data_IF_997816783701
#
_entry.id   IF_997816783701
#
_cell.length_a   1.000
_cell.length_b   1.000
_cell.length_c   1.000
_cell.angle_alpha   90.00
_cell.angle_beta   90.00
_cell.angle_gamma   90.00
#
_symmetry.space_group_name_H-M   'P 1'
#
loop_
_entity.id
_entity.type
_entity.pdbx_description
1 polymer ?
#
# COMPACT_ATOMS: atom_id res chain seq x y z
N UNK A 1 16.04 -1.41 3.07
CA UNK A 1 14.49 -0.79 2.48
C UNK A 1 14.45 0.49 3.67
N UNK A 2 14.02 1.48 2.67
CA UNK A 2 13.54 2.91 3.72
C UNK A 2 12.16 3.05 4.23
N UNK A 3 12.10 3.70 5.38
CA UNK A 3 10.83 3.85 6.12
C UNK A 3 9.85 4.45 5.04
N UNK A 4 8.89 4.94 4.68
CA UNK A 4 7.83 5.31 3.56
C UNK A 4 6.91 6.26 4.41
N UNK A 5 6.40 5.70 5.20
CA UNK A 5 4.71 6.11 6.03
C UNK A 5 4.08 5.28 6.28
N UNK A 6 2.65 5.51 6.23
CA UNK A 6 1.58 4.82 6.73
C UNK A 6 0.60 4.91 5.86
N UNK A 7 -0.11 4.23 5.77
CA UNK A 7 -2.20 4.07 5.01
C UNK A 7 -2.76 3.07 5.52
N UNK A 8 -4.14 3.81 5.62
CA UNK A 8 -5.67 3.19 5.76
C UNK A 8 -6.11 2.59 4.75
N UNK A 9 -6.51 1.38 4.28
CA UNK A 9 -6.99 0.37 3.06
C UNK A 9 -8.32 -0.39 3.99
N UNK A 10 -9.16 -0.09 2.44
CA UNK A 10 -10.15 -1.15 2.97
C UNK A 10 -9.71 -2.33 1.97
N UNK A 11 -8.72 -3.38 2.76
CA UNK A 11 -8.76 -4.81 2.29
C UNK A 11 -9.78 -5.47 1.29
N UNK A 12 -9.56 -5.60 0.02
CA UNK A 12 -10.81 -6.55 -0.71
C UNK A 12 -10.73 -8.21 -0.78
N UNK A 13 -11.37 -8.89 -1.15
CA UNK A 13 -11.41 -10.14 -0.89
C UNK A 13 -10.61 -10.15 -2.63
N UNK A 14 -10.05 -11.54 -2.41
CA UNK A 14 -9.56 -11.88 -4.06
C UNK A 14 -10.89 -11.83 -5.05
N UNK A 15 -10.75 -10.71 -6.34
CA UNK A 15 -11.69 -10.74 -7.09
C UNK A 15 -11.95 -12.41 -7.99
N UNK A 16 -13.05 -12.40 -8.14
CA UNK A 16 -13.30 -14.04 -9.62
C UNK A 16 -12.52 -13.77 -10.84
N UNK A 17 -12.56 -12.47 -11.40
CA UNK A 17 -11.29 -12.35 -12.54
C UNK A 17 -9.99 -12.29 -12.37
N UNK A 18 -9.87 -12.39 -11.09
CA UNK A 18 -8.06 -12.75 -10.79
C UNK A 18 -7.30 -14.11 -10.74
N UNK A 19 -6.65 -14.73 -11.94
CA UNK A 19 -6.64 -16.17 -11.68
C UNK A 19 -5.49 -17.23 -10.70
N UNK A 20 -5.08 -15.52 -10.21
CA UNK A 20 -3.73 -16.65 -8.73
C UNK A 20 -4.67 -17.08 -8.02
N UNK A 21 -4.12 -18.79 -7.94
CA UNK A 21 -4.71 -19.67 -6.69
C UNK A 21 -3.90 -19.34 -5.90
N UNK A 22 -4.20 -19.77 -4.25
CA UNK A 22 -4.08 -19.15 -3.16
C UNK A 22 -3.96 -17.83 -2.61
N UNK A 23 -4.88 -16.81 -3.61
CA UNK A 23 -4.68 -15.77 -3.33
C UNK A 23 -5.99 -15.29 -2.54
N UNK A 24 -6.07 -14.83 -1.04
CA UNK A 24 -7.20 -14.60 0.13
C UNK A 24 -7.65 -12.98 -0.49
N UNK A 25 -6.87 -12.56 -0.63
CA UNK A 25 -7.06 -10.89 -0.58
C UNK A 25 -5.93 -9.73 -1.52
N UNK A 26 -6.72 -8.84 -1.54
CA UNK A 26 -5.25 -7.72 -2.28
C UNK A 26 -4.96 -6.73 -0.98
N UNK A 27 -3.83 -6.91 -0.97
CA UNK A 27 -3.17 -5.86 -0.25
C UNK A 27 -2.02 -5.19 -0.74
N UNK A 28 -1.92 -4.56 -2.17
CA UNK A 28 -1.14 -4.35 -2.86
C UNK A 28 -0.88 -2.94 -2.34
N UNK A 29 -0.38 -1.95 -2.63
CA UNK A 29 0.36 -0.62 -2.36
C UNK A 29 -0.92 0.20 -3.18
N UNK A 30 -1.21 -0.20 -4.41
CA UNK A 30 -1.75 0.28 -5.37
C UNK A 30 -3.34 0.37 -4.80
N UNK A 31 -4.19 1.69 -4.90
CA UNK A 31 -5.35 1.73 -4.62
C UNK A 31 -6.64 1.06 -5.62
N UNK A 32 -6.41 0.76 -6.70
CA UNK A 32 -7.10 -0.30 -7.56
C UNK A 32 -8.24 -0.71 -7.24
N UNK A 33 -7.59 -1.86 -6.53
CA UNK A 33 -8.71 -2.67 -6.15
C UNK A 33 -9.07 -2.60 -4.48
N UNK A 34 -8.19 -2.38 -3.64
CA UNK A 34 -8.11 -1.76 -2.34
C UNK A 34 -7.64 -0.54 -1.77
N UNK A 35 -8.94 0.32 -1.29
CA UNK A 35 -9.22 1.66 -1.62
C UNK A 35 -8.40 2.37 -0.50
N UNK A 36 -7.67 3.29 -0.22
CA UNK A 36 -7.84 3.92 1.15
C UNK A 36 -8.65 4.75 1.39
N UNK A 37 -9.09 5.67 2.35
CA UNK A 37 -10.09 6.34 2.48
C UNK A 37 -10.35 7.06 2.07
N UNK A 38 -11.36 7.67 2.21
CA UNK A 38 -12.44 8.35 1.24
C UNK A 38 -11.75 10.14 1.30
N UNK A 39 -11.25 10.70 0.67
CA UNK A 39 -10.61 12.19 0.50
C UNK A 39 -9.46 12.38 1.30
N UNK A 40 -8.98 10.94 1.23
CA UNK A 40 -7.57 11.05 1.89
C UNK A 40 -6.61 12.16 1.00
N UNK A 41 -6.81 12.35 -0.06
CA UNK A 41 -6.09 13.17 -0.56
C UNK A 41 -6.55 14.84 -0.23
N UNK A 42 -7.32 14.89 -0.35
CA UNK A 42 -8.03 16.46 0.36
C UNK A 42 -7.45 16.54 2.05
N UNK A 43 -6.90 15.67 2.71
CA UNK A 43 -6.13 16.08 3.97
C UNK A 43 -4.73 16.68 3.70
N UNK A 44 -4.40 16.56 2.72
CA UNK A 44 -2.77 17.53 2.86
C UNK A 44 -1.75 17.16 3.35
N UNK A 45 -2.06 16.10 4.23
CA UNK A 45 -1.07 15.54 5.41
C UNK A 45 -0.04 14.50 4.42
N UNK A 46 -0.52 14.15 3.62
CA UNK A 46 0.22 13.10 2.72
C UNK A 46 1.66 13.58 2.40
N UNK A 47 2.93 12.74 2.55
CA UNK A 47 3.97 12.91 1.81
C UNK A 47 4.14 13.05 0.27
N UNK A 48 5.38 13.58 -0.08
CA UNK A 48 5.63 13.26 -1.79
C UNK A 48 5.01 11.48 -2.09
N UNK A 49 5.30 10.71 -1.23
CA UNK A 49 4.78 9.36 -2.23
C UNK A 49 3.32 8.88 -1.63
N UNK A 50 2.54 9.95 -1.10
CA UNK A 50 1.37 9.43 -0.69
C UNK A 50 0.78 9.09 -0.19
N UNK A 51 1.40 8.82 1.03
CA UNK A 51 1.50 8.45 2.13
C UNK A 51 1.91 9.72 3.44
N UNK A 52 1.30 8.72 5.15
CA UNK A 52 1.24 9.97 6.09
C UNK A 52 2.47 9.13 6.74
N UNK A 53 3.32 10.67 7.16
CA UNK A 53 4.24 10.29 8.04
C UNK A 53 4.21 9.75 9.37
N UNK A 54 2.99 9.81 9.99
CA UNK A 54 1.82 9.57 11.12
C UNK A 54 1.06 8.56 10.92
N UNK A 55 1.21 7.83 12.11
CA UNK A 55 -0.17 6.81 11.98
C UNK A 55 -1.24 7.32 12.45
N UNK A 56 -1.34 8.43 13.53
CA UNK A 56 -2.47 9.16 13.82
C UNK A 56 -3.03 10.02 12.47
N UNK A 57 -2.51 10.57 11.41
CA UNK A 57 -2.81 11.06 10.44
C UNK A 57 -3.35 10.06 9.89
N UNK A 58 -3.22 8.73 9.43
CA UNK A 58 -3.40 7.53 8.29
C UNK A 58 -4.71 7.29 8.96
N UNK A 59 -4.78 7.46 10.38
CA UNK A 59 -6.53 7.08 11.36
C UNK A 59 -7.31 8.35 10.94
N UNK A 60 -6.85 9.60 10.92
CA UNK A 60 -7.41 10.30 11.33
C UNK A 60 -8.27 10.96 10.01
N UNK A 61 -7.84 10.16 8.71
CA UNK A 61 -8.95 10.12 7.16
C UNK A 61 -10.07 9.32 7.61
N UNK A 62 -9.81 8.09 7.99
CA UNK A 62 -10.83 7.10 8.22
C UNK A 62 -12.42 7.83 8.81
N UNK A 63 -13.35 7.63 8.16
CA UNK A 63 -14.61 8.38 8.67
C UNK A 63 -14.96 6.90 9.75
N UNK A 64 -15.08 7.92 10.80
CA UNK A 64 -15.48 7.28 12.01
C UNK A 64 -16.33 5.87 11.81
N UNK A 65 -17.54 6.27 11.53
CA UNK A 65 -18.45 5.07 11.05
C UNK A 65 -18.21 4.07 10.68
N UNK A 66 -16.88 3.87 10.06
CA UNK A 66 -16.55 2.98 9.10
C UNK A 66 -15.11 1.82 9.29
N UNK A 67 -14.72 2.84 11.13
CA UNK A 67 -13.24 2.28 11.29
C UNK A 67 -13.08 0.86 11.20
N UNK A 68 -13.96 -0.16 11.06
CA UNK A 68 -13.86 -1.35 11.81
C UNK A 68 -13.61 -1.82 9.83
N UNK A 69 -14.03 -1.49 8.85
CA UNK A 69 -13.52 -1.28 7.48
C UNK A 69 -12.15 -1.34 7.17
N UNK A 70 -11.43 -0.79 7.94
CA UNK A 70 -9.74 -0.41 7.61
C UNK A 70 -9.06 -0.94 8.11
N UNK A 71 -8.33 -1.31 7.60
CA UNK A 71 -6.72 -2.21 7.69
C UNK A 71 -5.52 -1.33 8.06
N UNK A 72 -4.68 -1.05 8.48
CA UNK A 72 -3.87 -0.25 8.99
C UNK A 72 -2.19 -0.94 8.55
N UNK A 73 -1.54 0.06 7.27
CA UNK A 73 -0.70 -0.75 6.47
C UNK A 73 0.18 0.37 7.20
N UNK A 74 2.14 -0.13 7.24
CA UNK A 74 3.17 0.66 7.02
C UNK A 74 3.59 0.05 5.59
N UNK A 75 4.86 1.13 4.78
CA UNK A 75 5.49 0.98 4.00
C UNK A 75 7.25 1.11 3.86
N UNK A 76 7.43 0.62 3.76
CA UNK A 76 9.03 0.64 3.60
C UNK A 76 9.49 0.13 2.09
N UNK A 77 9.92 1.50 1.58
CA UNK A 77 10.59 1.19 0.17
C UNK A 77 11.89 1.20 -0.41
N UNK A 78 12.16 0.20 -1.05
CA UNK A 78 13.60 -0.24 -1.79
C UNK A 78 14.05 1.26 -2.15
N UNK A 79 15.66 1.03 -2.37
CA UNK A 79 16.19 3.02 -2.56
C UNK A 79 16.93 2.67 -3.69
N UNK A 80 16.08 1.23 -4.45
CA UNK A 80 16.39 1.57 -6.38
C UNK A 80 14.91 1.50 -6.88
N UNK A 81 14.49 2.15 -8.27
CA UNK A 81 13.99 1.95 -8.90
C UNK A 81 14.20 1.33 -10.10
N UNK A 82 13.09 0.83 -11.12
CA UNK A 82 13.24 -0.16 -12.12
C UNK A 82 12.27 0.49 -13.18
N UNK A 83 13.11 0.66 -14.35
CA UNK A 83 13.34 1.18 -15.78
C UNK A 83 13.30 0.38 -16.53
N UNK A 84 12.67 -0.75 -17.15
CA UNK A 84 13.24 -1.46 -18.02
C UNK A 84 14.45 -2.48 -17.37
N UNK A 85 15.62 -2.86 -18.04
CA UNK A 85 16.62 -3.55 -17.32
C UNK A 85 17.03 -2.45 -16.79
N UNK A 86 16.84 -0.98 -16.26
CA UNK A 86 18.04 -0.12 -15.88
C UNK A 86 17.46 -0.13 -14.54
N UNK A 87 18.16 0.31 -13.37
CA UNK A 87 17.86 0.86 -11.96
C UNK A 87 18.60 1.91 -11.85
N UNK A 88 17.83 2.69 -11.02
CA UNK A 88 18.16 3.86 -10.65
C UNK A 88 18.23 4.34 -8.75
N UNK A 89 18.79 5.16 -8.29
CA UNK A 89 18.51 5.21 -6.83
C UNK A 89 17.29 6.06 -6.93
N UNK A 90 16.43 5.48 -5.56
CA UNK A 90 15.00 6.12 -5.20
C UNK A 90 15.21 7.69 -5.73
N UNK A 91 14.54 8.39 -6.46
CA UNK A 91 14.35 9.73 -5.64
C UNK A 91 13.33 10.35 -4.58
N UNK A 92 13.81 10.06 -3.47
CA UNK A 92 13.01 9.98 -2.36
C UNK A 92 12.78 11.78 -2.58
N UNK A 93 11.43 12.00 -2.31
CA UNK A 93 11.23 13.36 -1.81
C UNK A 93 11.19 14.00 -0.18
N UNK A 94 11.90 15.26 -0.15
CA UNK A 94 12.30 15.69 0.87
C UNK A 94 11.40 16.23 2.46
N UNK A 95 10.07 15.48 1.93
CA UNK A 95 8.78 15.66 2.66
C UNK A 95 8.34 14.29 3.47
N UNK A 96 9.47 13.13 3.10
CA UNK A 96 8.91 11.35 3.66
C UNK A 96 10.07 11.20 5.08
N UNK A 97 9.73 11.81 5.98
CA UNK A 97 9.71 11.57 7.23
C UNK A 97 8.77 10.54 8.26
N UNK A 98 8.52 9.65 8.01
CA UNK A 98 7.56 8.51 9.09
C UNK A 98 8.35 8.74 10.19
N UNK A 99 7.57 8.65 11.36
CA UNK A 99 7.82 8.40 12.70
C UNK A 99 8.12 6.97 12.50
N UNK A 100 8.78 6.89 14.09
CA UNK A 100 9.65 5.37 13.90
C UNK A 100 8.49 4.32 13.92
N UNK A 101 8.08 3.14 13.31
CA UNK A 101 7.30 1.86 13.02
C UNK A 101 6.66 1.40 14.57
N UNK A 102 5.70 1.64 14.91
CA UNK A 102 4.82 1.43 16.59
C UNK A 102 5.55 -0.50 16.33
N UNK A 103 5.34 -0.85 18.04
CA UNK A 103 5.18 -2.25 18.00
C UNK A 103 3.74 -2.74 17.22
N UNK A 104 3.95 -4.35 17.41
CA UNK A 104 3.24 -4.75 16.53
C UNK A 104 2.89 -4.84 14.82
N UNK A 105 3.56 -3.78 13.97
CA UNK A 105 3.25 -4.19 12.76
C UNK A 105 4.11 -5.30 12.40
N UNK A 106 3.76 -6.24 11.28
CA UNK A 106 4.55 -7.64 10.59
C UNK A 106 4.59 -6.80 8.99
N UNK A 107 5.54 -7.70 8.87
CA UNK A 107 5.61 -8.12 7.05
C UNK A 107 5.03 -8.92 6.93
N UNK A 108 3.96 -8.92 5.29
CA UNK A 108 3.45 -9.21 5.28
C UNK A 108 3.56 -9.65 3.36
N UNK A 109 4.69 -9.18 2.88
CA UNK A 109 5.03 -9.31 1.62
C UNK A 109 5.62 -8.48 1.49
N UNK A 110 5.76 -8.67 -0.25
CA UNK A 110 6.72 -7.47 -1.27
C UNK A 110 5.68 -6.96 -2.15
N UNK A 111 5.14 -5.75 -2.83
CA UNK A 111 4.59 -5.31 -3.54
C UNK A 111 5.69 -5.03 -4.72
N UNK A 112 5.76 -5.01 -6.47
CA UNK A 112 6.12 -4.17 -7.23
C UNK A 112 4.86 -3.21 -7.61
N UNK A 113 5.35 -1.77 -7.82
CA UNK A 113 4.02 -0.92 -8.35
C UNK A 113 4.75 0.61 -8.98
N UNK A 114 3.78 0.43 -10.49
CA UNK A 114 4.41 2.04 -10.52
C UNK A 114 4.32 2.69 -10.44
N UNK A 115 4.94 3.74 -10.83
CA UNK A 115 4.62 5.30 -10.67
C UNK A 115 4.90 6.27 -11.65
N UNK A 116 3.85 6.91 -11.96
CA UNK A 116 3.94 7.84 -13.09
C UNK A 116 4.43 10.02 -13.08
N UNK A 117 5.11 9.88 -13.37
CA UNK A 117 5.96 11.34 -13.55
C UNK A 117 4.85 12.36 -13.11
N UNK A 118 4.06 12.16 -14.40
CA UNK A 118 3.03 13.20 -14.31
C UNK A 118 1.57 12.80 -13.53
N UNK A 119 1.83 13.25 -12.60
CA UNK A 119 1.22 13.74 -11.72
C UNK A 119 0.29 13.06 -10.48
N UNK A 120 0.86 11.87 -10.00
CA UNK A 120 0.44 10.39 -9.37
C UNK A 120 0.67 10.97 -7.94
N UNK A 121 0.21 11.57 -6.87
CA UNK A 121 0.75 11.09 -5.37
C UNK A 121 0.77 9.88 -4.73
N UNK A 122 0.37 8.62 -5.86
CA UNK A 122 0.62 7.18 -4.84
C UNK A 122 0.96 6.58 -5.90
N UNK A 123 1.18 5.05 -5.47
CA UNK A 123 1.34 4.08 -6.18
C UNK A 123 0.58 4.19 -7.34
N UNK A 124 0.32 3.84 -8.94
CA UNK A 124 -0.42 3.65 -9.51
C UNK A 124 -1.41 2.89 -9.78
N UNK A 125 -0.54 1.84 -10.46
CA UNK A 125 -0.84 0.29 -10.54
C UNK A 125 0.01 -0.89 -9.73
N UNK A 126 -0.39 -2.01 -9.48
CA UNK A 126 0.33 -3.09 -9.33
C UNK A 126 0.28 -4.17 -10.13
N UNK A 127 0.79 -4.68 -11.29
CA UNK A 127 0.51 -6.16 -12.20
C UNK A 127 0.01 -7.01 -11.02
N UNK A 128 0.46 -7.30 -10.12
CA UNK A 128 -0.01 -8.31 -9.35
C UNK A 128 -1.87 -8.26 -8.88
N UNK A 129 -2.18 -7.05 -8.79
CA UNK A 129 -3.43 -6.73 -8.47
C UNK A 129 -4.26 -6.75 -9.21
N UNK A 130 -4.37 -6.45 -10.75
CA UNK A 130 -5.40 -5.91 -11.24
C UNK A 130 -5.47 -6.82 -12.91
N UNK A 131 -4.70 -7.79 -13.10
CA UNK A 131 -3.94 -8.41 -14.13
C UNK A 131 -3.34 -9.75 -14.21
N UNK A 132 -3.78 -10.32 -15.10
CA UNK A 132 -3.02 -11.73 -15.26
C UNK A 132 -1.85 -12.05 -14.77
N UNK A 133 -1.12 -11.22 -14.74
CA UNK A 133 0.36 -11.68 -14.20
C UNK A 133 0.65 -12.36 -13.05
N UNK A 134 -0.50 -12.24 -11.79
CA UNK A 134 -0.70 -12.63 -10.39
C UNK A 134 -0.50 -14.01 -10.41
N UNK A 135 -1.02 -14.57 -11.77
CA UNK A 135 -0.86 -16.05 -11.73
C UNK A 135 0.22 -16.69 -11.96
N UNK A 136 1.17 -16.14 -12.97
CA UNK A 136 2.50 -16.09 -13.26
C UNK A 136 3.85 -16.33 -12.46
N UNK A 137 3.19 -15.57 -11.40
CA UNK A 137 4.48 -15.10 -10.16
C UNK A 137 3.77 -15.89 -8.88
N UNK A 138 4.99 -15.72 -8.13
CA UNK A 138 5.30 -16.41 -6.97
C UNK A 138 4.70 -15.77 -5.74
N UNK A 139 3.11 -15.35 -5.84
CA UNK A 139 2.47 -14.63 -4.94
C UNK A 139 1.68 -15.25 -3.78
N UNK A 140 1.63 -14.51 -2.59
CA UNK A 140 1.52 -15.76 -1.10
C UNK A 140 -0.22 -14.96 -1.13
N UNK A 141 -0.91 -15.62 -0.19
CA UNK A 141 -2.40 -15.19 0.31
C UNK A 141 -2.28 -13.97 0.23
N UNK A 142 -1.57 -12.88 0.43
CA UNK A 142 -1.97 -11.35 0.31
C UNK A 142 -1.96 -10.55 -1.22
N UNK A 143 -1.74 -11.93 -2.03
CA UNK A 143 -0.84 -11.31 -3.83
C UNK A 143 0.08 -10.19 -3.43
N UNK A 144 0.58 -10.69 -2.59
CA UNK A 144 1.87 -9.99 -2.86
C UNK A 144 3.51 -10.60 -2.79
N UNK A 145 4.34 -10.64 -3.53
CA UNK A 145 5.15 -11.38 -3.68
C UNK A 145 6.13 -11.48 -2.11
N UNK A 146 6.46 -13.27 -1.70
CA UNK A 146 7.04 -13.61 -0.27
C UNK A 146 8.05 -13.00 -0.17
N UNK A 147 9.44 -12.87 -0.95
CA UNK A 147 10.25 -12.25 -0.59
C UNK A 147 11.08 -11.16 -1.53
N UNK A 148 11.95 -10.49 -0.70
CA UNK A 148 12.68 -8.64 -1.34
C UNK A 148 13.14 -9.65 -2.98
N UNK A 149 13.70 -10.48 -2.95
CA UNK A 149 14.55 -10.83 -4.11
C UNK A 149 13.09 -11.32 -5.43
N UNK A 150 12.50 -11.90 -5.27
CA UNK A 150 11.05 -12.43 -6.12
C UNK A 150 10.37 -10.89 -6.46
N UNK A 151 10.44 -9.51 -5.58
CA UNK A 151 9.94 -8.41 -5.96
C UNK A 151 10.37 -7.39 -6.89
N UNK A 152 12.15 -7.79 -6.55
CA UNK A 152 13.23 -7.35 -7.41
C UNK A 152 12.81 -7.77 -8.83
N UNK A 153 12.81 -9.05 -8.58
CA UNK A 153 12.61 -10.07 -9.84
C UNK A 153 11.60 -9.55 -10.68
N UNK A 154 10.09 -9.44 -10.08
CA UNK A 154 9.17 -9.02 -10.52
C UNK A 154 9.10 -7.85 -11.19
N UNK A 155 9.71 -6.38 -10.58
CA UNK A 155 9.66 -5.35 -10.70
C UNK A 155 10.67 -4.92 -12.47
N UNK A 156 11.52 -5.50 -12.34
CA UNK A 156 12.26 -6.04 -13.33
C UNK A 156 11.26 -6.59 -14.58
N UNK A 157 10.78 -7.71 -14.44
CA UNK A 157 10.32 -8.40 -15.54
C UNK A 157 8.89 -7.59 -16.06
N UNK A 158 8.07 -6.69 -14.91
CA UNK A 158 6.70 -5.64 -15.16
C UNK A 158 7.46 -4.71 -15.99
N UNK A 159 8.69 -4.04 -15.86
CA UNK A 159 9.30 -3.00 -16.60
C UNK A 159 9.56 -3.19 -17.78
N UNK A 160 10.02 -4.51 -18.35
CA UNK A 160 10.06 -4.88 -19.47
C UNK A 160 8.96 -5.33 -20.04
N UNK A 161 8.16 -6.10 -19.43
CA UNK A 161 6.87 -6.92 -20.13
C UNK A 161 5.43 -6.08 -20.61
N UNK A 162 5.32 -5.38 -19.14
CA UNK A 162 4.08 -4.38 -18.85
C UNK A 162 4.63 -2.86 -18.61
N UNK A 163 4.75 -2.25 -19.47
CA UNK A 163 4.63 -1.00 -19.61
C UNK A 163 3.50 -0.22 -19.02
N UNK A 164 3.03 -0.11 -17.99
CA UNK A 164 2.42 0.91 -16.96
C UNK A 164 3.30 2.19 -16.69
N UNK A 165 2.53 3.21 -17.14
CA UNK A 165 3.22 4.45 -16.95
C UNK A 165 4.43 4.61 -15.71
N UNK A 166 5.44 4.85 -15.95
CA UNK A 166 6.48 5.25 -15.17
C UNK A 166 8.02 4.20 -14.22
N UNK A 167 8.52 4.45 -13.60
CA UNK A 167 9.22 3.55 -12.52
C UNK A 167 8.48 2.65 -12.16
N UNK A 168 9.25 1.69 -11.92
CA UNK A 168 9.35 0.48 -11.09
C UNK A 168 9.11 0.74 -9.92
N UNK A 169 8.43 0.10 -8.19
CA UNK A 169 9.00 0.62 -7.32
C UNK A 169 8.96 -0.92 -6.11
N UNK A 170 9.96 -1.03 -5.94
CA UNK A 170 9.27 -2.35 -4.74
C UNK A 170 9.40 -1.60 -3.21
N UNK A 171 8.32 -2.32 -2.94
CA UNK A 171 7.51 -1.73 -1.33
C UNK A 171 7.28 -3.06 -1.09
N UNK A 172 8.06 -2.95 0.48
CA UNK A 172 7.61 -4.07 1.86
C UNK A 172 6.58 -3.48 2.36
N UNK A 173 5.01 -3.97 2.30
CA UNK A 173 3.78 -4.16 2.97
C UNK A 173 4.08 -4.84 4.27
N UNK A 174 3.80 -3.74 5.16
CA UNK A 174 3.39 -3.96 7.05
C UNK A 174 2.30 -3.85 7.32
N UNK A 175 1.61 -5.42 8.05
CA UNK A 175 0.41 -4.38 8.75
C UNK A 175 0.38 -4.73 10.20
N UNK A 176 -0.24 -3.86 10.34
CA UNK A 176 -0.46 -4.06 11.90
C UNK A 176 -0.70 -2.43 12.63
N UNK A 177 -0.27 -2.35 13.98
CA UNK A 177 -0.53 -0.86 14.40
C UNK A 177 -1.90 -1.19 15.34
N UNK A 178 -2.19 -0.44 16.35
CA UNK A 178 -3.19 -0.21 17.35
C UNK A 178 -4.57 -0.24 16.37
N UNK A 179 -5.16 -1.71 17.13
CA UNK A 179 -6.56 -1.54 16.97
C UNK A 179 -7.53 -0.41 16.49
N UNK A 180 -8.04 -0.27 15.13
CA UNK A 180 -8.74 0.83 15.09
C UNK A 180 -10.09 1.17 15.65
N UNK A 181 -9.93 1.30 16.94
CA UNK A 181 -10.93 0.92 18.08
C UNK A 181 -12.22 1.91 17.72
N UNK A 182 -14.02 1.63 17.21
CA UNK A 182 -14.80 2.89 17.51
C UNK A 182 -14.66 3.31 18.71
N UNK A 183 -14.51 4.92 18.45
CA UNK A 183 -14.66 5.57 19.79
C UNK A 183 -16.08 5.50 20.42
N UNK A 184 -15.87 5.09 21.73
CA UNK A 184 -17.00 4.77 22.89
C UNK A 184 -17.70 6.20 23.32
N UNK A 185 -17.20 7.12 22.78
CA UNK A 185 -17.91 8.43 22.82
C UNK A 185 -19.34 8.52 22.31
N UNK A 186 -19.72 7.88 21.14
CA UNK A 186 -21.14 7.88 20.98
C UNK A 186 -22.74 7.24 21.74
N UNK A 187 -22.22 6.46 22.81
CA UNK A 187 -23.63 5.60 23.52
C UNK A 187 -23.44 6.69 24.76
N UNK A 188 -23.18 7.82 25.02
CA UNK A 188 -23.38 8.77 26.42
C UNK A 188 -24.76 9.46 25.78
N UNK A 189 -25.06 9.85 25.12
CA UNK A 189 -26.14 10.77 24.45
C UNK A 189 -27.61 10.17 24.43
N UNK A 190 -27.34 8.66 24.69
CA UNK A 190 -28.79 7.81 23.89
C UNK A 190 -29.60 7.77 25.55
N UNK A 191 -29.06 7.82 27.11
CA UNK A 191 -29.63 7.43 28.30
C UNK A 191 -30.29 8.05 28.54
N UNK A 192 -30.06 9.87 28.49
CA UNK A 192 -30.67 10.50 29.03
C UNK A 192 -32.26 11.03 28.00
N UNK A 193 -33.12 10.83 27.92
CA UNK A 193 -34.39 10.81 27.47
C UNK A 193 -35.15 9.82 27.76
#
# INVERSE_FOLDING_TARGET
>A
MIDAGYFAKRVQPRPDCLPASGVLEICSVSECLSPGADDWIASWRHNGLGWFNRVSDAVGVIPEKRRDEYRLFAYRIHPEVFRGRERSALPLPDDVHPEPLPAGFRSIGFDSASRSSVGGLSLECSPLSCNAMASEMPVNEHCLFPTLDAAIAGAVRFAAEQPEPGDYYVVEVLEGGPRIEPSLSANAERAST
#
